data_IF_712100732994
#
_entry.id   IF_712100732994
#
_cell.length_a   1.000
_cell.length_b   1.000
_cell.length_c   1.000
_cell.angle_alpha   90.00
_cell.angle_beta   90.00
_cell.angle_gamma   90.00
#
_symmetry.space_group_name_H-M   'P 1'
#
loop_
_entity.id
_entity.type
_entity.pdbx_description
1 polymer ?
#
# COMPACT_ATOMS: atom_id res chain seq x y z
N UNK A 1 -1.32 -2.22 11.54
CA UNK A 1 -1.64 -3.02 12.42
C UNK A 1 -2.76 -2.57 13.93
N UNK A 2 -3.31 -1.55 12.94
CA UNK A 2 -4.14 -0.67 14.09
C UNK A 2 -5.57 -1.46 13.57
N UNK A 3 -6.13 -2.43 13.64
CA UNK A 3 -7.44 -2.90 13.68
C UNK A 3 -7.88 -3.84 15.03
N UNK A 4 -6.24 -4.03 15.54
CA UNK A 4 -6.98 -5.04 16.79
C UNK A 4 -6.05 -4.96 18.00
N UNK A 5 -5.06 -3.61 17.95
CA UNK A 5 -4.25 -3.17 19.43
C UNK A 5 -5.09 -2.68 20.77
N UNK A 6 -6.63 -2.70 20.83
CA UNK A 6 -7.53 -2.63 22.39
C UNK A 6 -7.44 -4.10 22.53
N UNK A 7 -7.94 -5.07 21.61
CA UNK A 7 -7.92 -6.38 21.95
C UNK A 7 -6.88 -7.08 22.15
N UNK A 8 -5.49 -7.21 21.82
CA UNK A 8 -4.57 -8.35 22.58
C UNK A 8 -4.32 -7.43 23.56
N UNK A 9 -4.59 -6.25 24.20
CA UNK A 9 -4.64 -6.33 25.68
C UNK A 9 -5.41 -7.17 26.66
N UNK A 10 -6.37 -7.15 26.60
CA UNK A 10 -7.78 -8.20 26.87
C UNK A 10 -7.59 -9.24 26.60
N UNK A 11 -6.73 -10.25 25.78
CA UNK A 11 -6.51 -11.65 25.77
C UNK A 11 -5.42 -11.80 26.76
N UNK A 12 -4.29 -11.14 26.57
CA UNK A 12 -3.24 -11.28 27.53
C UNK A 12 -3.45 -11.14 29.13
N UNK A 13 -4.69 -10.32 29.70
CA UNK A 13 -4.87 -10.60 30.90
C UNK A 13 -5.64 -11.83 31.18
N UNK A 14 -6.06 -12.71 30.26
CA UNK A 14 -6.91 -14.15 30.39
C UNK A 14 -5.77 -15.40 30.64
N UNK A 15 -4.73 -14.71 30.31
CA UNK A 15 -4.23 -16.03 29.88
C UNK A 15 -3.69 -17.24 31.12
N UNK A 16 -4.22 -18.56 31.70
CA UNK A 16 -4.18 -19.40 32.46
C UNK A 16 -2.69 -19.81 32.54
N UNK A 17 -2.26 -19.80 33.97
CA UNK A 17 -0.81 -20.05 33.94
C UNK A 17 -1.35 -21.77 34.17
N UNK A 18 -0.57 -22.61 33.69
CA UNK A 18 0.06 -23.82 33.61
C UNK A 18 0.25 -24.86 32.16
N UNK A 19 0.87 -25.60 31.80
CA UNK A 19 1.24 -26.22 30.67
C UNK A 19 0.08 -27.14 30.71
N UNK A 20 -0.96 -26.93 29.38
CA UNK A 20 -1.77 -28.22 28.81
C UNK A 20 -1.80 -27.50 27.25
N UNK A 21 -1.03 -28.78 26.05
CA UNK A 21 -1.42 -28.36 24.94
C UNK A 21 -2.84 -28.21 24.63
N UNK A 22 -3.32 -27.29 24.84
CA UNK A 22 -5.10 -27.03 24.10
C UNK A 22 -4.57 -26.73 22.75
N UNK A 23 -5.23 -27.84 21.77
CA UNK A 23 -4.91 -27.20 20.39
C UNK A 23 -6.65 -26.06 20.11
N UNK A 24 -6.49 -25.07 21.25
CA UNK A 24 -7.44 -24.17 21.54
C UNK A 24 -7.68 -23.21 19.78
N UNK A 25 -8.97 -23.54 19.17
CA UNK A 25 -9.37 -23.13 17.91
C UNK A 25 -8.67 -21.24 18.39
N UNK A 26 -7.86 -20.64 17.25
CA UNK A 26 -7.68 -19.18 17.62
C UNK A 26 -9.04 -18.78 17.79
N UNK A 27 -8.73 -16.71 18.89
CA UNK A 27 -9.69 -16.52 19.31
C UNK A 27 -10.47 -16.41 17.77
N UNK A 28 -11.98 -15.94 17.62
CA UNK A 28 -12.63 -15.47 15.69
C UNK A 28 -12.07 -14.06 15.39
N UNK A 29 -11.31 -13.50 16.07
CA UNK A 29 -10.66 -12.77 15.97
C UNK A 29 -9.48 -12.58 15.16
N UNK A 30 -8.91 -13.21 15.83
CA UNK A 30 -7.35 -14.01 14.97
C UNK A 30 -7.93 -14.64 13.82
N UNK A 31 -8.46 -15.98 13.70
CA UNK A 31 -9.05 -16.80 12.47
C UNK A 31 -9.28 -15.84 11.50
N UNK A 32 -10.01 -14.48 11.51
CA UNK A 32 -10.47 -13.28 10.70
C UNK A 32 -9.19 -13.14 10.20
N UNK A 33 -8.51 -12.59 11.18
CA UNK A 33 -7.19 -11.56 10.65
C UNK A 33 -6.31 -12.38 10.12
N UNK A 34 -5.94 -13.90 10.61
CA UNK A 34 -5.31 -14.65 9.65
C UNK A 34 -5.78 -14.98 7.69
N UNK A 35 -7.26 -14.99 7.90
CA UNK A 35 -7.86 -14.88 6.45
C UNK A 35 -7.86 -13.80 6.01
N UNK A 36 -7.88 -12.65 6.55
CA UNK A 36 -7.69 -11.19 5.95
C UNK A 36 -6.06 -11.14 5.23
N UNK A 37 -5.29 -11.90 6.27
CA UNK A 37 -3.29 -11.86 5.70
C UNK A 37 -3.51 -13.09 4.73
N UNK A 38 -3.42 -14.08 4.70
CA UNK A 38 -3.88 -15.10 3.84
C UNK A 38 -4.12 -14.91 2.36
N UNK A 39 -5.60 -13.96 2.57
CA UNK A 39 -6.34 -13.90 1.06
C UNK A 39 -6.40 -12.90 0.66
N UNK A 40 -5.41 -11.56 1.23
CA UNK A 40 -5.83 -10.05 0.78
C UNK A 40 -4.81 -9.64 1.17
N UNK A 41 -3.90 -9.72 1.77
CA UNK A 41 -2.83 -8.81 2.33
C UNK A 41 -1.28 -9.21 1.44
N UNK A 42 -1.19 -10.64 2.42
CA UNK A 42 0.27 -11.46 1.50
C UNK A 42 0.30 -11.09 0.29
N UNK A 43 -0.21 -11.17 -0.79
CA UNK A 43 0.09 -10.94 -1.94
C UNK A 43 0.31 -9.13 -2.53
N UNK A 44 -0.40 -8.30 -1.94
CA UNK A 44 0.14 -6.98 -1.78
C UNK A 44 0.97 -6.58 -1.28
N UNK A 45 1.29 -7.80 -0.07
CA UNK A 45 2.70 -7.47 0.69
C UNK A 45 4.12 -7.28 -0.31
N UNK A 46 3.92 -8.68 -0.90
CA UNK A 46 5.35 -9.35 -1.77
C UNK A 46 5.54 -8.39 -2.92
N UNK A 47 4.32 -8.00 -3.47
CA UNK A 47 4.53 -6.61 -4.57
C UNK A 47 5.25 -5.37 -3.97
N UNK A 48 4.51 -4.96 -2.56
CA UNK A 48 4.82 -3.62 -2.36
C UNK A 48 6.30 -2.82 -2.44
N UNK A 49 7.10 -3.55 -2.77
CA UNK A 49 8.45 -3.07 -3.11
C UNK A 49 8.88 -2.54 -4.30
N UNK A 50 7.59 -3.28 -5.32
CA UNK A 50 7.69 -2.52 -6.75
C UNK A 50 6.94 -1.54 -6.83
N UNK A 51 7.73 -0.08 -7.25
CA UNK A 51 7.02 1.61 -7.31
C UNK A 51 5.95 1.26 -8.21
N UNK A 52 6.02 0.74 -9.63
CA UNK A 52 5.27 0.63 -10.92
C UNK A 52 4.11 0.37 -10.91
N UNK A 53 4.14 -1.33 -9.59
CA UNK A 53 2.54 -1.73 -9.60
C UNK A 53 1.65 -0.83 -8.11
N UNK A 54 2.42 -0.14 -7.69
CA UNK A 54 1.81 0.26 -6.04
C UNK A 54 0.21 0.48 -6.81
N UNK A 55 -0.36 1.38 -7.37
CA UNK A 55 -1.03 2.38 -7.80
C UNK A 55 -2.14 0.55 -8.28
N UNK A 56 -1.57 0.01 -9.41
CA UNK A 56 -2.80 -1.14 -9.49
C UNK A 56 -2.93 -2.03 -8.35
N UNK A 57 -1.92 -2.47 -7.60
CA UNK A 57 -2.13 -3.24 -6.29
C UNK A 57 -2.42 -2.57 -5.42
N UNK A 58 -2.88 -1.62 -5.29
CA UNK A 58 -3.82 -0.54 -3.96
C UNK A 58 -5.34 -0.63 -4.43
N UNK A 59 -5.32 -0.43 -5.38
CA UNK A 59 -6.79 -0.24 -6.19
C UNK A 59 -7.35 -1.86 -6.59
N UNK A 60 -6.58 -3.22 -6.81
CA UNK A 60 -7.01 -4.16 -6.83
C UNK A 60 -7.36 -4.81 -5.32
N UNK A 61 -6.34 -4.47 -4.08
CA UNK A 61 -6.51 -4.74 -2.90
C UNK A 61 -8.06 -4.17 -2.50
N UNK A 62 -8.46 -2.79 -2.85
CA UNK A 62 -9.31 -2.28 -2.56
C UNK A 62 -10.75 -2.84 -3.24
N UNK A 63 -10.34 -3.14 -4.32
CA UNK A 63 -11.97 -4.21 -4.94
C UNK A 63 -11.97 -5.54 -4.14
N UNK A 64 -11.10 -5.95 -4.32
CA UNK A 64 -11.12 -7.53 -3.52
C UNK A 64 -11.74 -7.16 -1.87
N UNK A 65 -11.38 -6.29 -1.26
CA UNK A 65 -11.92 -5.71 -0.02
C UNK A 65 -13.45 -5.82 0.12
N UNK A 66 -13.88 -4.90 -0.49
CA UNK A 66 -15.59 -4.32 -1.44
C UNK A 66 -16.10 -6.08 -1.43
N UNK A 67 -15.73 -7.09 -2.11
CA UNK A 67 -15.90 -7.98 -2.38
C UNK A 67 -16.47 -9.01 -1.47
N UNK A 68 -15.14 -8.68 -0.39
CA UNK A 68 -15.41 -9.97 1.00
C UNK A 68 -16.53 -9.75 1.67
N UNK A 69 -17.20 -11.17 1.50
CA UNK A 69 -18.50 -11.45 2.42
C UNK A 69 -18.69 -11.69 4.10
N UNK A 70 -17.37 -11.47 4.72
CA UNK A 70 -16.94 -11.35 5.85
C UNK A 70 -17.15 -9.67 6.60
N UNK A 71 -18.59 -8.94 6.77
CA UNK A 71 -18.28 -7.75 7.42
C UNK A 71 -17.10 -7.47 7.75
N UNK A 72 -17.05 -8.08 9.00
CA UNK A 72 -15.79 -6.67 9.92
C UNK A 72 -14.58 -7.10 8.75
N UNK A 73 -14.55 -8.23 8.28
CA UNK A 73 -12.68 -7.95 7.58
C UNK A 73 -13.56 -6.71 6.77
N UNK A 74 -13.94 -6.70 5.55
CA UNK A 74 -14.38 -5.73 5.11
C UNK A 74 -14.37 -4.12 5.74
N UNK A 75 -15.21 -3.92 6.37
CA UNK A 75 -15.50 -2.57 6.89
C UNK A 75 -13.88 -2.22 7.42
N UNK A 76 -13.34 -3.16 7.79
CA UNK A 76 -12.08 -2.79 9.08
C UNK A 76 -10.90 -2.74 7.71
N UNK A 77 -10.45 -3.53 6.35
CA UNK A 77 -10.17 -3.42 5.34
C UNK A 77 -10.10 -1.88 4.56
N UNK A 78 -11.34 -1.94 4.44
CA UNK A 78 -11.49 -1.10 3.59
C UNK A 78 -11.49 0.37 4.34
N UNK A 79 -12.00 0.44 5.68
CA UNK A 79 -11.44 2.03 5.81
C UNK A 79 -9.83 1.62 6.61
N UNK A 80 -8.72 0.82 6.35
CA UNK A 80 -8.03 0.95 6.21
C UNK A 80 -7.23 1.51 5.16
N UNK A 81 -7.30 0.69 4.49
CA UNK A 81 -6.89 0.96 2.92
C UNK A 81 -7.50 2.30 2.26
N UNK A 82 -8.74 2.98 2.61
CA UNK A 82 -8.72 3.81 2.34
C UNK A 82 -8.12 5.62 2.78
N UNK A 83 -7.10 4.94 3.97
CA UNK A 83 -6.31 6.22 4.07
C UNK A 83 -5.15 6.14 3.39
N UNK A 84 -4.94 4.96 2.59
CA UNK A 84 -3.45 4.89 1.84
C UNK A 84 -3.51 4.63 0.58
N UNK A 85 -4.69 5.26 0.05
CA UNK A 85 -5.25 5.53 -1.82
C UNK A 85 -4.04 6.90 -2.01
N UNK A 86 -2.89 6.75 -2.07
CA UNK A 86 -1.71 7.96 -2.41
C UNK A 86 -1.59 7.41 -3.71
N UNK A 87 -1.00 6.46 -3.87
CA UNK A 87 -0.80 6.35 -5.28
C UNK A 87 -1.62 5.94 -6.75
N UNK A 88 -3.12 6.23 -5.99
CA UNK A 88 -4.14 6.79 -7.06
C UNK A 88 -4.81 8.38 -7.24
N UNK A 89 -3.76 9.11 -6.60
CA UNK A 89 -3.49 10.80 -7.30
C UNK A 89 -3.15 11.06 -8.42
N UNK A 90 -3.57 12.36 -8.89
CA UNK A 90 -4.08 11.93 -10.14
C UNK A 90 -2.17 12.75 -10.91
N UNK A 91 -1.38 12.90 -9.87
CA UNK A 91 0.25 12.69 -9.97
C UNK A 91 0.90 11.31 -9.77
N UNK A 92 0.81 10.36 -8.68
CA UNK A 92 1.54 9.30 -8.41
C UNK A 92 1.02 8.08 -9.20
N UNK A 93 -0.48 8.24 -9.74
CA UNK A 93 -0.59 7.43 -10.59
C UNK A 93 0.13 6.76 -11.51
N UNK A 94 0.94 8.38 -11.87
CA UNK A 94 1.70 7.83 -13.32
C UNK A 94 2.78 6.77 -13.13
N UNK A 95 3.33 6.40 -12.00
CA UNK A 95 4.11 5.18 -11.51
C UNK A 95 3.50 3.86 -12.33
N UNK A 96 2.14 3.70 -12.36
CA UNK A 96 0.99 2.64 -13.60
C UNK A 96 1.77 2.68 -15.12
N UNK A 97 2.23 3.54 -15.25
CA UNK A 97 2.77 3.60 -16.55
C UNK A 97 3.70 2.67 -17.07
N UNK A 98 4.74 2.24 -15.95
CA UNK A 98 5.44 1.59 -16.04
C UNK A 98 5.39 -0.01 -15.36
N UNK A 99 4.14 -0.20 -14.91
CA UNK A 99 3.84 -1.39 -14.88
C UNK A 99 3.53 -2.28 -16.10
N UNK A 100 4.67 -3.45 -16.03
CA UNK A 100 4.86 -4.82 -16.69
C UNK A 100 3.43 -5.40 -17.19
N UNK A 101 2.50 -5.56 -15.93
CA UNK A 101 1.60 -6.41 -15.92
C UNK A 101 0.32 -5.71 -16.22
N UNK A 102 0.36 -4.18 -16.69
CA UNK A 102 -0.78 -3.28 -16.69
C UNK A 102 -0.99 -3.93 -18.42
N UNK A 103 -2.31 -4.48 -18.85
CA UNK A 103 -3.14 -4.82 -19.99
C UNK A 103 -2.52 -3.65 -21.30
N UNK A 104 -2.31 -4.33 -22.24
CA UNK A 104 -2.44 -2.87 -23.37
C UNK A 104 -3.36 -2.31 -23.52
N UNK A 105 -4.43 -2.34 -23.70
CA UNK A 105 -6.01 -1.88 -23.73
C UNK A 105 -5.63 -0.14 -22.64
N UNK A 106 -5.76 -0.91 -21.47
CA UNK A 106 -5.55 0.09 -20.18
C UNK A 106 -4.48 1.10 -20.41
N UNK A 107 -3.34 0.54 -20.83
CA UNK A 107 -1.87 1.58 -21.07
C UNK A 107 -2.43 2.84 -22.07
N UNK A 108 -3.23 2.72 -23.40
CA UNK A 108 -4.02 3.05 -23.96
C UNK A 108 -4.84 4.10 -23.90
N UNK A 109 -5.57 3.60 -22.86
CA UNK A 109 -6.72 4.21 -21.87
C UNK A 109 -5.76 5.80 -21.42
N UNK A 110 -4.97 5.08 -20.47
CA UNK A 110 -4.17 5.70 -19.51
C UNK A 110 -3.42 6.95 -20.12
N UNK A 111 -2.99 6.67 -21.46
CA UNK A 111 -1.75 7.92 -22.24
C UNK A 111 -3.45 8.50 -22.70
N UNK A 112 -4.48 7.75 -22.94
CA UNK A 112 -5.70 9.13 -23.61
C UNK A 112 -6.08 10.37 -22.75
N UNK A 113 -6.44 9.15 -21.55
CA UNK A 113 -6.50 10.15 -20.47
C UNK A 113 -5.87 11.80 -20.29
N UNK A 114 -4.79 11.08 -20.21
CA UNK A 114 -3.50 11.76 -19.83
C UNK A 114 -3.69 12.75 -20.72
N UNK A 115 -3.63 12.85 -21.53
CA UNK A 115 -4.54 13.95 -22.88
C UNK A 115 -5.19 15.19 -22.54
N UNK A 116 -6.45 13.80 -22.64
CA UNK A 116 -7.73 14.60 -22.47
C UNK A 116 -8.41 14.84 -21.22
N UNK A 117 -8.17 14.58 -19.95
CA UNK A 117 -8.32 14.83 -19.16
C UNK A 117 -7.88 16.06 -18.23
N UNK A 118 -8.69 17.22 -17.83
CA UNK A 118 -7.99 18.35 -17.18
C UNK A 118 -7.72 17.84 -15.84
N UNK A 119 -6.35 18.08 -15.00
CA UNK A 119 -6.52 17.79 -13.53
C UNK A 119 -7.36 19.15 -12.57
N UNK A 120 -7.20 18.18 -11.57
CA UNK A 120 -7.50 19.37 -10.34
C UNK A 120 -6.78 20.59 -10.28
N UNK A 121 -6.91 22.18 -9.82
CA UNK A 121 -5.91 22.88 -9.88
C UNK A 121 -5.06 22.69 -8.40
N UNK A 122 -5.93 21.80 -7.40
CA UNK A 122 -5.64 21.68 -5.93
C UNK A 122 -6.27 19.99 -5.88
N UNK A 123 -5.15 19.39 -6.42
CA UNK A 123 -5.56 17.90 -6.91
C UNK A 123 -5.29 17.35 -4.77
N UNK A 124 -6.42 16.44 -4.38
CA UNK A 124 -6.19 16.31 -3.35
C UNK A 124 -4.88 14.92 -2.86
N UNK A 125 -4.25 15.02 -1.84
CA UNK A 125 -2.66 14.22 -1.93
C UNK A 125 -3.42 12.51 -1.77
N UNK A 126 -4.55 12.36 -1.52
CA UNK A 126 -5.49 10.84 -1.20
C UNK A 126 -6.20 11.15 -1.94
N UNK A 127 -7.10 9.75 -3.06
CA UNK A 127 -8.37 9.71 -3.61
C UNK A 127 -9.00 9.13 -2.54
N UNK A 128 -10.57 9.82 -2.55
CA UNK A 128 -11.53 9.02 -1.71
C UNK A 128 -12.16 8.26 -3.06
N UNK A 129 -12.22 6.98 -3.04
CA UNK A 129 -13.46 6.09 -3.99
C UNK A 129 -14.69 5.50 -3.41
N UNK A 130 -15.52 5.85 -3.75
CA UNK A 130 -17.03 5.48 -3.02
C UNK A 130 -16.75 3.84 -3.45
N UNK A 131 -17.53 3.09 -2.47
CA UNK A 131 -17.17 1.78 -2.78
C UNK A 131 -18.40 1.25 -3.79
N UNK A 132 -19.07 1.95 -4.19
CA UNK A 132 -20.51 1.88 -5.37
C UNK A 132 -19.83 2.42 -6.70
N UNK A 133 -18.97 2.92 -6.90
CA UNK A 133 -17.96 3.39 -8.11
C UNK A 133 -17.03 2.34 -8.50
N UNK A 134 -16.52 1.11 -7.38
CA UNK A 134 -15.03 0.65 -7.30
C UNK A 134 -15.45 0.10 -8.70
N UNK A 135 -16.30 -0.57 -9.44
CA UNK A 135 -16.18 -2.02 -10.58
C UNK A 135 -15.99 -1.22 -11.78
N UNK A 136 -16.10 -0.29 -11.55
CA UNK A 136 -16.27 0.94 -13.21
C UNK A 136 -14.72 1.79 -13.21
N UNK A 137 -14.18 1.61 -11.88
CA UNK A 137 -13.01 2.52 -11.66
C UNK A 137 -11.73 1.73 -12.66
N UNK A 138 -10.69 2.08 -13.74
CA UNK A 138 -9.35 1.49 -13.50
C UNK A 138 -8.13 2.40 -13.36
N UNK A 139 -7.27 2.35 -13.61
CA UNK A 139 -6.08 3.11 -13.48
C UNK A 139 -6.18 4.29 -14.14
N UNK A 140 -6.99 3.72 -15.46
CA UNK A 140 -6.87 5.28 -16.32
C UNK A 140 -8.17 6.22 -15.72
N UNK A 141 -8.78 5.93 -14.61
CA UNK A 141 -9.94 6.46 -14.64
C UNK A 141 -9.59 7.41 -13.16
N UNK A 142 -7.99 7.43 -13.02
CA UNK A 142 -7.93 8.48 -12.06
C UNK A 142 -6.44 9.16 -12.76
N UNK A 143 -5.96 9.01 -14.00
CA UNK A 143 -5.05 9.38 -14.87
C UNK A 143 -5.86 10.91 -15.66
N UNK A 144 -5.23 12.31 -15.08
CA UNK A 144 -4.89 13.39 -15.84
C UNK A 144 -4.00 13.87 -16.70
N UNK A 145 -3.79 15.06 -17.21
CA UNK A 145 -3.06 15.93 -17.43
C UNK A 145 -1.97 16.54 -16.15
N UNK A 146 -2.62 16.18 -15.07
CA UNK A 146 -1.43 16.86 -13.84
C UNK A 146 -0.61 15.20 -13.61
N UNK A 147 -0.87 13.81 -13.94
CA UNK A 147 0.23 12.76 -14.38
C UNK A 147 1.40 13.46 -15.33
N UNK A 148 1.68 14.00 -15.97
CA UNK A 148 2.61 14.61 -16.64
C UNK A 148 3.64 15.21 -15.52
N UNK A 149 3.02 15.75 -14.57
CA UNK A 149 4.17 16.61 -13.13
C UNK A 149 5.02 15.65 -12.85
N UNK A 150 5.01 13.81 -12.73
CA UNK A 150 5.24 12.70 -12.38
C UNK A 150 6.54 12.41 -13.13
N UNK A 151 6.27 12.75 -14.47
CA UNK A 151 7.19 12.34 -15.36
C UNK A 151 8.00 13.60 -15.04
N UNK A 152 8.14 14.87 -15.02
CA UNK A 152 9.19 16.20 -15.17
C UNK A 152 9.47 16.02 -13.72
N UNK A 153 8.94 15.66 -12.49
CA UNK A 153 9.21 15.32 -10.94
C UNK A 153 10.79 14.29 -11.65
N UNK A 154 10.76 12.94 -11.77
CA UNK A 154 11.35 12.28 -11.81
C UNK A 154 12.36 12.57 -13.44
N UNK A 155 12.50 13.67 -13.75
CA UNK A 155 13.08 13.98 -15.22
C UNK A 155 13.01 12.56 -16.40
N UNK A 156 11.68 12.20 -16.64
CA UNK A 156 11.61 10.96 -17.88
C UNK A 156 10.57 11.72 -18.81
N UNK A 157 12.09 11.10 -19.76
CA UNK A 157 11.68 12.10 -21.14
C UNK A 157 9.97 11.15 -21.78
N UNK A 158 9.18 12.68 -22.09
CA UNK A 158 7.75 12.26 -22.48
C UNK A 158 7.39 11.37 -24.07
N UNK A 159 8.95 11.63 -25.16
CA UNK A 159 8.08 11.34 -26.66
C UNK A 159 8.43 9.95 -26.27
N UNK A 160 8.20 8.82 -25.61
CA UNK A 160 7.75 7.84 -25.27
C UNK A 160 6.39 7.72 -25.40
N UNK A 161 5.03 8.96 -25.03
CA UNK A 161 3.91 8.68 -24.90
C UNK A 161 2.76 8.91 -26.32
N UNK A 162 4.10 9.69 -27.60
CA UNK A 162 3.93 9.53 -28.98
C UNK A 162 3.59 8.53 -29.38
N UNK A 163 4.49 7.27 -29.14
CA UNK A 163 4.38 6.22 -29.63
C UNK A 163 3.47 5.45 -28.90
N UNK A 164 2.50 4.26 -29.57
CA UNK A 164 1.40 2.98 -29.37
C UNK A 164 2.28 2.27 -27.87
N UNK A 165 1.96 1.78 -26.91
CA UNK A 165 2.18 1.16 -25.66
C UNK A 165 2.69 -0.13 -26.08
N UNK A 166 2.18 -0.66 -27.06
CA UNK A 166 2.90 -1.79 -27.80
C UNK A 166 4.56 -2.00 -27.81
N UNK A 167 5.01 -0.81 -28.68
CA UNK A 167 6.11 -0.34 -28.74
C UNK A 167 7.22 0.34 -27.58
N UNK A 168 6.70 0.33 -26.41
CA UNK A 168 7.54 1.25 -25.42
C UNK A 168 8.69 0.28 -24.80
N UNK A 169 8.15 -1.17 -24.65
CA UNK A 169 9.20 -2.60 -24.68
C UNK A 169 10.55 -2.01 -25.23
N UNK A 170 10.60 -1.22 -26.39
CA UNK A 170 11.67 -1.24 -27.20
C UNK A 170 12.13 0.30 -27.29
N UNK A 171 11.22 0.95 -27.01
CA UNK A 171 11.34 3.00 -26.80
C UNK A 171 12.64 3.01 -25.55
N UNK A 172 13.56 3.47 -26.19
CA UNK A 172 14.99 4.04 -25.09
C UNK A 172 14.76 4.76 -24.39
N UNK A 173 13.72 5.79 -24.29
CA UNK A 173 12.78 6.78 -23.17
C UNK A 173 12.38 6.11 -22.73
N UNK A 174 11.28 5.41 -22.67
CA UNK A 174 10.55 4.24 -22.07
C UNK A 174 11.36 3.51 -20.90
N UNK A 175 12.27 3.13 -21.57
CA UNK A 175 13.39 2.21 -20.84
C UNK A 175 13.79 2.70 -19.71
N UNK A 176 14.57 4.09 -20.09
CA UNK A 176 15.36 4.98 -18.90
C UNK A 176 14.29 5.00 -17.92
N UNK A 177 13.17 5.87 -18.08
CA UNK A 177 11.91 5.63 -17.29
C UNK A 177 11.49 4.95 -16.54
N UNK A 178 11.60 4.03 -17.06
CA UNK A 178 11.28 2.29 -16.27
C UNK A 178 11.99 1.39 -15.19
N UNK A 179 13.67 2.15 -15.97
CA UNK A 179 14.55 1.98 -14.94
C UNK A 179 14.48 3.21 -13.75
N UNK A 180 14.37 4.33 -13.84
CA UNK A 180 14.36 5.59 -12.98
C UNK A 180 13.41 4.99 -11.68
N UNK A 181 11.98 4.62 -12.39
CA UNK A 181 10.58 4.45 -11.76
C UNK A 181 11.16 2.93 -10.39
N UNK A 182 11.35 1.93 -11.60
CA UNK A 182 11.91 0.77 -10.64
C UNK A 182 12.84 0.74 -9.78
N UNK A 183 13.90 1.87 -9.78
CA UNK A 183 14.74 2.55 -8.88
C UNK A 183 14.17 3.14 -7.42
N UNK A 184 12.97 3.06 -7.36
CA UNK A 184 12.26 4.21 -6.21
C UNK A 184 12.37 3.32 -5.40
N UNK A 185 12.86 3.89 -4.26
CA UNK A 185 12.61 2.26 -3.14
C UNK A 185 10.77 3.22 -2.40
N UNK A 186 10.38 2.28 -2.57
CA UNK A 186 8.72 2.46 -1.76
C UNK A 186 8.95 2.16 -0.18
N UNK A 187 9.67 3.11 0.36
CA UNK A 187 9.73 3.13 1.66
C UNK A 187 9.04 3.38 2.36
N UNK A 188 7.97 4.41 2.04
CA UNK A 188 7.56 5.02 2.84
C UNK A 188 6.47 3.76 4.20
N UNK A 189 6.18 2.51 3.42
CA UNK A 189 5.11 1.83 3.83
C UNK A 189 6.26 0.51 4.98
N UNK A 190 7.61 0.92 4.69
CA UNK A 190 8.21 0.26 5.78
C UNK A 190 8.89 1.32 6.68
N UNK A 191 8.90 1.92 6.54
CA UNK A 191 9.30 3.29 7.21
C UNK A 191 8.12 3.84 8.31
N UNK A 192 7.09 3.89 7.85
CA UNK A 192 5.89 3.87 8.76
C UNK A 192 5.74 2.84 9.51
N UNK A 193 5.43 1.70 9.04
CA UNK A 193 5.33 0.82 9.83
C UNK A 193 6.47 0.61 11.15
N UNK A 194 7.56 0.81 10.80
CA UNK A 194 8.70 0.79 11.83
C UNK A 194 8.41 1.88 12.81
N UNK A 195 8.38 3.02 12.40
CA UNK A 195 7.77 4.50 13.13
C UNK A 195 6.67 3.89 13.95
N UNK A 196 5.54 3.58 13.22
CA UNK A 196 4.59 2.31 14.51
C UNK A 196 4.79 1.68 15.15
N UNK A 197 5.35 0.56 14.91
CA UNK A 197 6.13 -0.12 15.69
C UNK A 197 6.97 -0.11 16.82
N UNK A 198 8.32 0.94 16.65
CA UNK A 198 8.70 1.65 17.69
C UNK A 198 7.66 2.44 19.01
N UNK A 199 6.79 2.95 18.00
CA UNK A 199 5.94 4.15 18.86
C UNK A 199 4.52 2.95 19.86
N UNK A 200 4.05 1.92 18.98
CA UNK A 200 3.40 0.72 20.04
C UNK A 200 4.68 0.37 21.01
N UNK A 201 5.69 -0.27 20.99
CA UNK A 201 6.55 -0.58 22.03
C UNK A 201 7.41 0.47 23.00
N UNK A 202 7.21 1.58 22.31
CA UNK A 202 7.07 2.77 23.40
C UNK A 202 5.94 3.09 24.45
N UNK A 203 4.81 2.72 23.78
CA UNK A 203 3.41 3.11 24.28
C UNK A 203 3.27 2.62 25.54
N UNK A 204 3.25 1.33 25.40
CA UNK A 204 3.69 0.26 26.18
C UNK A 204 3.94 0.52 27.40
N UNK A 205 3.24 0.76 29.09
CA UNK A 205 3.98 0.90 30.36
C UNK A 205 5.01 -0.17 30.50
N UNK A 206 5.72 -0.89 29.69
CA UNK A 206 7.09 -1.67 30.16
C UNK A 206 7.69 -0.60 31.00
N UNK A 207 8.16 0.23 30.64
CA UNK A 207 9.34 1.02 31.21
C UNK A 207 8.52 2.51 32.05
N UNK A 208 9.14 2.63 33.05
CA UNK A 208 8.33 3.51 33.91
C UNK A 208 8.96 5.13 33.75
N UNK A 209 10.06 4.77 33.24
CA UNK A 209 11.43 6.43 32.91
C UNK A 209 11.93 6.08 31.57
N UNK A 210 12.38 7.19 30.81
CA UNK A 210 13.37 7.18 29.95
C UNK A 210 13.84 6.82 30.19
N UNK A 211 14.89 6.33 31.26
CA UNK A 211 15.94 5.58 31.57
C UNK A 211 15.98 3.89 31.27
N UNK A 212 14.92 3.56 31.87
CA UNK A 212 14.75 2.21 31.03
C UNK A 212 13.95 2.02 29.73
N UNK A 213 13.80 3.14 29.21
CA UNK A 213 13.49 3.05 27.56
C UNK A 213 14.32 3.33 26.84
N UNK A 214 15.68 4.05 27.46
CA UNK A 214 16.89 4.05 26.21
C UNK A 214 17.95 2.71 26.99
N UNK A 215 17.97 2.33 28.01
CA UNK A 215 18.37 0.92 28.23
C UNK A 215 18.02 -0.85 27.69
N UNK A 216 16.45 -0.52 27.38
CA UNK A 216 15.44 -1.40 26.74
C UNK A 216 16.33 -1.31 24.92
N UNK A 217 16.48 -0.10 24.67
CA UNK A 217 16.87 0.01 23.44
C UNK A 217 17.96 -0.19 23.32
N UNK A 218 18.87 -0.45 23.69
CA UNK A 218 20.68 -0.48 23.93
C UNK A 218 20.25 -2.04 24.10
N UNK A 219 19.51 -3.06 24.69
CA UNK A 219 19.57 -4.52 24.79
C UNK A 219 19.24 -5.22 23.33
N UNK A 220 17.95 -4.19 22.58
CA UNK A 220 17.65 -4.44 21.52
C UNK A 220 18.25 -4.69 20.52
N UNK A 221 19.18 -3.29 20.76
CA UNK A 221 20.23 -2.92 19.26
C UNK A 221 21.31 -4.13 19.63
N UNK A 222 22.24 -4.28 20.55
CA UNK A 222 22.81 -5.30 20.65
C UNK A 222 22.34 -6.48 20.44
N UNK A 223 21.18 -7.05 20.19
CA UNK A 223 20.70 -8.43 20.43
C UNK A 223 20.72 -8.33 18.58
N UNK A 224 20.35 -7.28 17.95
CA UNK A 224 20.31 -7.10 16.61
C UNK A 224 21.71 -7.39 15.77
N UNK A 225 22.87 -6.99 16.77
CA UNK A 225 23.73 -6.72 16.31
C UNK A 225 24.55 -8.43 16.19
N UNK A 226 24.19 -9.21 17.07
CA UNK A 226 24.52 -10.51 17.04
C UNK A 226 23.83 -11.80 16.37
#
# INVERSE_FOLDING_TARGET
>A
MWIFAPQFAEYQKQRPSSSRAVKAAAPPKLDEFCIFIVRYYIRAWFSAACSANAPINDLDLYKALAKETNKAIRESGLKALGRHMWYLSEVTVGLALFDDEMPLEEKRNVVANLRSMEGSEEPPPKVCVEEADLDNKTVASFVTKNTEKFLDMLDIDKGFLDVDPAMWGTNPMYQAGARRVRGLLVTNDAAERGVALVQDFTKNPRTKSEDQLQCLLQVVEDHRKM
#
